data_IF_158403529144
#
_entry.id   IF_158403529144
#
_cell.length_a   1.000
_cell.length_b   1.000
_cell.length_c   1.000
_cell.angle_alpha   90.00
_cell.angle_beta   90.00
_cell.angle_gamma   90.00
#
_symmetry.space_group_name_H-M   'P 1'
#
loop_
_entity.id
_entity.type
_entity.pdbx_description
1 polymer ?
#
# COMPACT_ATOMS: atom_id res chain seq x y z
N UNK A 1 -24.55 30.03 -17.82
CA UNK A 1 -24.56 29.15 -16.95
C UNK A 1 -23.79 27.58 -17.08
N UNK A 2 -22.84 27.76 -17.54
CA UNK A 2 -21.84 26.81 -17.23
C UNK A 2 -21.73 25.90 -15.75
N UNK A 3 -21.97 24.66 -15.87
CA UNK A 3 -22.04 23.63 -14.64
C UNK A 3 -20.24 24.12 -13.46
N UNK A 4 -20.64 24.56 -12.33
CA UNK A 4 -19.64 24.73 -11.00
C UNK A 4 -19.31 23.04 -11.12
N UNK A 5 -18.30 22.17 -11.50
CA UNK A 5 -17.66 21.18 -11.26
C UNK A 5 -17.33 21.15 -9.87
N UNK A 6 -18.24 20.74 -8.98
CA UNK A 6 -17.95 20.03 -7.65
C UNK A 6 -17.05 18.64 -8.08
N UNK A 7 -15.95 19.14 -8.21
CA UNK A 7 -14.93 18.13 -7.96
C UNK A 7 -15.06 17.97 -6.27
N UNK A 8 -16.09 17.16 -5.64
CA UNK A 8 -15.62 16.44 -4.29
C UNK A 8 -14.65 15.66 -4.10
N UNK A 9 -13.63 15.44 -3.95
CA UNK A 9 -12.62 15.01 -3.34
C UNK A 9 -12.58 14.73 -2.29
N UNK A 10 -12.56 12.94 -2.44
CA UNK A 10 -13.08 12.02 -1.35
C UNK A 10 -11.70 11.93 -0.39
N UNK A 11 -11.65 12.16 0.98
CA UNK A 11 -10.81 12.18 1.50
C UNK A 11 -10.31 10.81 2.48
N UNK A 12 -9.86 10.15 1.82
CA UNK A 12 -9.19 9.21 2.50
C UNK A 12 -8.76 8.99 3.80
N UNK A 13 -8.77 8.23 5.28
CA UNK A 13 -7.35 8.21 6.32
C UNK A 13 -6.75 7.38 5.28
N UNK A 14 -5.57 7.43 5.67
CA UNK A 14 -4.47 6.09 5.75
C UNK A 14 -3.81 5.97 6.56
N UNK A 15 -3.83 4.78 6.94
CA UNK A 15 -3.29 4.19 8.39
C UNK A 15 -2.36 2.94 7.75
N UNK A 16 -0.98 3.36 8.81
CA UNK A 16 0.36 2.18 8.66
C UNK A 16 -0.30 0.73 9.93
N UNK A 17 -0.35 -0.13 9.49
CA UNK A 17 -0.49 -1.08 10.27
C UNK A 17 1.26 -1.42 10.67
N UNK A 18 1.29 -1.90 11.79
CA UNK A 18 2.63 -1.68 12.84
C UNK A 18 3.02 -3.21 11.93
N UNK A 19 3.02 -4.15 11.39
CA UNK A 19 3.85 -4.92 10.12
C UNK A 19 4.26 -3.66 8.77
N UNK A 20 3.97 -2.75 8.69
CA UNK A 20 4.00 -1.91 7.29
C UNK A 20 5.15 -1.05 8.39
N UNK A 21 4.94 -0.61 9.15
CA UNK A 21 6.07 0.22 10.10
C UNK A 21 7.43 -0.57 9.96
N UNK A 22 7.23 -1.45 10.89
CA UNK A 22 8.22 -2.98 10.74
C UNK A 22 9.02 -3.42 9.29
N UNK A 23 8.63 -3.22 8.32
CA UNK A 23 8.71 -3.66 7.03
C UNK A 23 9.32 -2.60 6.65
N UNK A 24 9.24 -1.09 6.31
CA UNK A 24 9.64 -0.11 6.22
C UNK A 24 10.90 0.21 7.21
N UNK A 25 10.71 -0.11 8.34
CA UNK A 25 12.10 0.44 8.99
C UNK A 25 13.07 -0.72 8.87
N UNK A 26 12.64 -2.37 8.78
CA UNK A 26 13.42 -3.51 8.14
C UNK A 26 14.63 -2.89 7.01
N UNK A 27 13.77 -2.19 5.79
CA UNK A 27 14.18 -1.78 4.32
C UNK A 27 15.02 -0.82 4.95
N UNK A 28 14.80 0.15 5.53
CA UNK A 28 15.95 1.68 5.91
C UNK A 28 16.98 0.87 6.43
N UNK A 29 17.17 0.31 7.92
CA UNK A 29 18.02 -0.31 8.30
C UNK A 29 18.66 -0.77 7.99
N UNK A 30 18.17 -2.17 7.41
CA UNK A 30 19.17 -3.82 7.27
C UNK A 30 19.81 -3.34 5.96
N UNK A 31 18.69 -3.30 4.72
CA UNK A 31 18.99 -2.88 3.45
C UNK A 31 19.55 -1.84 2.82
N UNK A 32 19.14 -0.63 4.01
CA UNK A 32 20.08 0.76 3.71
C UNK A 32 18.65 1.37 2.45
N UNK A 33 17.38 1.22 2.11
CA UNK A 33 17.04 1.42 1.68
C UNK A 33 16.14 2.92 2.01
N UNK A 34 17.36 3.96 2.30
CA UNK A 34 16.74 5.45 2.62
C UNK A 34 15.40 6.09 2.61
N UNK A 35 15.50 5.79 0.60
CA UNK A 35 14.59 6.65 -0.08
C UNK A 35 13.32 6.16 -0.48
N UNK A 36 13.40 5.15 0.54
CA UNK A 36 11.66 4.40 0.32
C UNK A 36 10.52 5.19 0.88
N UNK A 37 10.32 5.93 2.01
CA UNK A 37 9.95 6.80 2.41
C UNK A 37 9.02 8.21 0.95
N UNK A 38 10.25 8.34 0.19
CA UNK A 38 10.20 9.77 -0.82
C UNK A 38 9.76 8.99 -2.46
N UNK A 39 9.75 7.59 -2.01
CA UNK A 39 9.82 6.83 -3.52
C UNK A 39 7.82 6.43 -3.10
N UNK A 40 7.83 5.89 -2.09
CA UNK A 40 6.10 5.81 -2.02
C UNK A 40 5.59 7.09 -2.14
N UNK A 41 5.71 8.27 -1.94
CA UNK A 41 5.16 9.57 -1.20
C UNK A 41 3.90 9.92 -2.08
N UNK A 42 4.26 9.39 -3.43
CA UNK A 42 3.11 9.64 -4.46
C UNK A 42 2.20 9.20 -4.49
N UNK A 43 1.79 7.67 -3.78
CA UNK A 43 1.17 6.33 -3.76
C UNK A 43 0.45 6.84 -2.63
N UNK A 44 1.21 7.22 -1.64
CA UNK A 44 0.43 8.08 -0.42
C UNK A 44 -0.83 9.04 -0.09
N UNK A 45 -0.31 10.43 -1.19
CA UNK A 45 -1.14 11.47 -1.23
C UNK A 45 -2.40 10.93 -2.75
N UNK A 46 -2.08 9.88 -3.70
CA UNK A 46 -2.99 9.85 -4.86
C UNK A 46 -4.11 8.58 -3.56
N UNK A 47 -3.60 7.85 -2.74
CA UNK A 47 -4.97 7.11 -1.78
C UNK A 47 -5.61 7.92 -0.97
N UNK A 48 -4.56 9.40 0.07
CA UNK A 48 -5.67 10.13 0.41
C UNK A 48 -6.89 10.77 -0.33
N UNK A 49 -6.52 10.86 -1.59
CA UNK A 49 -7.81 11.30 -2.54
C UNK A 49 -8.87 10.41 -2.99
N UNK A 50 -8.75 8.81 -2.63
CA UNK A 50 -9.28 8.31 -3.46
C UNK A 50 -8.92 7.45 -4.35
N UNK A 51 -7.76 7.51 -5.09
CA UNK A 51 -6.95 7.23 -6.08
C UNK A 51 -6.30 5.92 -6.13
N UNK A 52 -7.03 4.87 -6.04
CA UNK A 52 -7.10 2.99 -5.83
C UNK A 52 -6.00 2.97 -7.18
N UNK A 53 -4.84 2.80 -7.23
CA UNK A 53 -3.75 2.10 -8.16
C UNK A 53 -3.36 1.05 -8.13
N UNK A 54 -2.85 0.32 -8.63
CA UNK A 54 -2.72 -1.47 -8.74
C UNK A 54 -3.29 -2.50 -9.16
N UNK A 55 -2.92 -3.74 -8.89
CA UNK A 55 -3.45 -5.20 -8.96
C UNK A 55 -4.17 -5.48 -7.49
N UNK A 56 -5.62 -5.25 -7.79
CA UNK A 56 -6.24 -6.19 -7.37
C UNK A 56 -5.92 -7.47 -6.94
N UNK A 57 -5.85 -7.88 -5.41
CA UNK A 57 -5.35 -8.64 -4.86
C UNK A 57 -6.67 -10.24 -4.81
N UNK A 58 -7.56 -10.79 -5.57
CA UNK A 58 -8.51 -11.56 -5.24
C UNK A 58 -7.92 -12.94 -4.47
N UNK A 59 -9.33 -13.41 -3.92
CA UNK A 59 -9.41 -14.26 -3.28
C UNK A 59 -9.33 -14.70 -2.12
N UNK A 60 -8.95 -13.26 -1.68
CA UNK A 60 -8.37 -13.06 0.19
C UNK A 60 -9.32 -13.20 0.75
N UNK A 61 -10.89 -13.85 0.50
CA UNK A 61 -12.14 -14.05 1.39
C UNK A 61 -12.30 -12.98 2.52
N UNK A 62 -12.28 -11.68 2.24
CA UNK A 62 -12.46 -10.76 3.43
C UNK A 62 -13.76 -10.73 3.38
N UNK A 63 -14.15 -9.32 4.44
CA UNK A 63 -15.92 -8.69 4.11
C UNK A 63 -15.94 -8.18 2.72
N UNK A 64 -17.31 -8.04 2.97
CA UNK A 64 -18.00 -7.45 1.84
C UNK A 64 -17.51 -6.12 1.74
N UNK A 65 -17.37 -5.23 0.63
CA UNK A 65 -17.12 -3.76 0.05
C UNK A 65 -15.74 -3.59 0.71
N UNK A 66 -14.88 -4.62 0.05
CA UNK A 66 -13.58 -4.65 1.11
C UNK A 66 -12.46 -4.80 -0.21
N UNK A 67 -11.40 -4.03 -0.28
CA UNK A 67 -10.63 -4.64 -1.83
C UNK A 67 -9.32 -4.49 -1.28
N UNK A 68 -8.35 -5.60 -1.60
CA UNK A 68 -7.09 -5.24 -1.56
C UNK A 68 -5.95 -4.80 -3.42
N UNK A 69 -5.52 -4.35 -2.66
CA UNK A 69 -4.77 -3.97 -3.99
C UNK A 69 -3.07 -3.91 -3.69
N UNK A 70 -2.65 -4.36 -5.00
CA UNK A 70 -0.93 -4.47 -4.88
C UNK A 70 0.00 -3.52 -5.94
N UNK A 71 0.53 -2.50 -5.60
CA UNK A 71 1.07 -1.11 -5.95
C UNK A 71 2.81 -1.41 -6.31
N UNK A 72 3.04 -0.60 -7.66
CA UNK A 72 4.37 -0.99 -7.47
C UNK A 72 5.16 0.15 -7.48
N UNK A 73 6.44 0.54 -6.35
CA UNK A 73 6.83 1.37 -6.40
C UNK A 73 8.54 1.24 -7.01
N UNK A 74 8.70 2.55 -7.36
CA UNK A 74 10.72 2.37 -7.62
C UNK A 74 11.20 2.44 -6.74
N UNK A 75 12.63 1.25 -6.17
CA UNK A 75 13.62 1.75 -5.51
C UNK A 75 14.69 2.27 -5.79
N UNK A 76 14.93 3.92 -5.53
CA UNK A 76 15.88 4.32 -5.90
C UNK A 76 16.89 4.20 -5.05
N UNK A 77 17.19 3.67 -4.50
CA UNK A 77 18.42 3.23 -3.90
C UNK A 77 19.11 2.63 -4.47
N UNK A 78 18.59 1.57 -5.08
CA UNK A 78 18.92 0.86 -6.32
C UNK A 78 19.18 1.38 -7.77
N UNK A 79 20.24 1.12 -8.45
CA UNK A 79 20.32 1.62 -10.15
C UNK A 79 19.23 0.73 -11.34
N UNK A 80 18.05 0.26 -10.47
CA UNK A 80 17.15 -0.77 -11.64
C UNK A 80 15.90 0.44 -11.24
N UNK A 81 15.65 -0.41 -12.14
CA UNK A 81 13.75 -0.16 -12.96
C UNK A 81 12.65 -0.75 -12.20
N UNK A 82 11.58 0.19 -12.14
CA UNK A 82 10.38 -0.30 -11.42
C UNK A 82 9.86 -1.42 -11.09
N UNK A 83 10.43 -2.89 -11.98
CA UNK A 83 10.26 -3.83 -11.78
C UNK A 83 10.70 -4.58 -10.62
N UNK A 84 12.06 -4.16 -10.65
CA UNK A 84 12.60 -4.40 -8.91
C UNK A 84 13.10 -3.71 -8.20
N UNK A 85 11.48 -3.18 -8.12
CA UNK A 85 11.57 -2.40 -6.73
C UNK A 85 10.71 -2.76 -5.94
N UNK A 86 9.70 -1.89 -5.18
CA UNK A 86 8.72 -1.96 -3.90
C UNK A 86 7.52 -3.02 -4.42
N UNK A 87 7.08 -3.46 -3.43
CA UNK A 87 5.11 -3.92 -3.93
C UNK A 87 4.72 -3.65 -2.39
N UNK A 88 3.94 -2.50 -2.68
CA UNK A 88 2.96 -1.98 -1.52
C UNK A 88 2.09 -2.77 -1.76
N UNK A 89 1.51 -3.35 -0.63
CA UNK A 89 0.08 -4.00 -0.49
C UNK A 89 -1.30 -3.33 0.43
N UNK A 90 -1.95 -2.66 -0.09
CA UNK A 90 -2.89 -1.96 0.81
C UNK A 90 -4.15 -1.99 0.67
N UNK A 91 -5.18 -1.97 1.85
CA UNK A 91 -6.89 -2.98 2.31
C UNK A 91 -7.59 -1.16 2.11
N UNK A 92 -8.49 -1.51 1.75
CA UNK A 92 -9.71 -0.38 1.46
C UNK A 92 -10.67 -1.17 1.96
N UNK A 93 -11.32 0.42 2.99
CA UNK A 93 -12.30 0.24 3.37
C UNK A 93 -13.63 1.23 3.36
N UNK A 94 -14.20 0.91 1.82
CA UNK A 94 -14.65 2.01 0.73
C UNK A 94 -15.88 2.95 2.06
N UNK A 95 -16.56 2.00 2.95
CA UNK A 95 -17.85 2.62 3.58
C UNK A 95 -17.18 3.54 4.98
N UNK A 96 -15.84 3.37 5.77
CA UNK A 96 -15.12 4.31 5.89
C UNK A 96 -14.36 5.17 5.76
N UNK A 97 -14.31 5.26 4.57
CA UNK A 97 -12.78 6.17 3.99
C UNK A 97 -11.78 5.65 4.42
N UNK A 98 -11.64 4.44 4.83
CA UNK A 98 -10.16 4.14 5.21
C UNK A 98 -9.17 3.26 4.35
N UNK A 99 -8.35 3.82 4.60
CA UNK A 99 -7.16 3.20 3.59
C UNK A 99 -5.83 2.77 4.45
N UNK A 100 -5.80 1.13 4.51
CA UNK A 100 -4.90 0.66 5.61
C UNK A 100 -3.26 0.16 4.70
N UNK A 101 -2.42 0.29 5.22
CA UNK A 101 -1.07 0.26 4.58
C UNK A 101 -1.28 -0.88 5.12
N UNK A 102 -1.18 -2.65 4.25
CA UNK A 102 -0.64 -3.72 5.09
C UNK A 102 0.35 -4.13 5.14
N UNK A 103 1.46 -4.32 4.56
CA UNK A 103 3.06 -4.65 4.17
C UNK A 103 3.33 -4.00 2.84
N UNK A 104 4.80 -3.51 2.92
CA UNK A 104 5.48 -3.14 1.64
C UNK A 104 6.87 -4.31 1.92
N UNK A 105 7.19 -4.96 0.17
CA UNK A 105 8.31 -5.36 0.52
C UNK A 105 8.88 -5.13 -0.94
N UNK A 106 10.04 -5.72 -1.00
CA UNK A 106 11.06 -5.33 -2.37
C UNK A 106 11.11 -6.77 -3.03
N UNK A 107 11.06 -6.56 -4.20
CA UNK A 107 11.00 -7.82 -5.33
C UNK A 107 12.24 -8.75 -4.87
N UNK A 108 13.25 -8.18 -4.59
CA UNK A 108 14.51 -8.53 -5.01
C UNK A 108 14.82 -9.90 -3.23
N UNK A 109 14.31 -9.67 -2.21
CA UNK A 109 13.93 -10.31 -0.85
C UNK A 109 12.56 -10.89 -1.12
N UNK A 110 13.09 -12.45 -1.65
CA UNK A 110 12.52 -13.05 -1.83
C UNK A 110 11.75 -14.06 -0.99
N UNK A 111 12.11 -14.11 0.48
CA UNK A 111 11.91 -14.36 1.69
C UNK A 111 10.70 -13.83 2.01
N UNK A 112 11.08 -12.54 1.72
CA UNK A 112 9.97 -11.34 2.49
C UNK A 112 8.69 -11.23 1.79
N UNK A 113 8.32 -12.07 0.74
CA UNK A 113 7.40 -11.90 0.25
C UNK A 113 6.21 -12.41 1.15
N UNK A 114 4.90 -11.20 1.18
CA UNK A 114 3.82 -12.09 1.80
C UNK A 114 3.25 -13.00 1.52
N UNK A 115 2.34 -14.07 1.54
CA UNK A 115 1.34 -15.00 1.54
C UNK A 115 0.44 -14.42 1.77
N UNK A 116 -0.84 -14.86 0.60
CA UNK A 116 -2.35 -14.66 0.77
C UNK A 116 -2.62 -14.52 2.08
N UNK A 117 -2.41 -16.17 3.36
CA UNK A 117 -2.65 -16.11 4.44
C UNK A 117 -2.09 -15.35 5.12
N UNK A 118 -0.53 -14.40 4.94
CA UNK A 118 -0.26 -13.44 5.96
C UNK A 118 -0.44 -12.32 5.50
N UNK A 119 -1.60 -11.83 4.61
CA UNK A 119 -1.93 -10.77 3.89
C UNK A 119 -3.16 -10.90 4.86
N UNK A 120 -4.09 -12.25 4.53
CA UNK A 120 -5.12 -12.10 5.85
C UNK A 120 -5.37 -12.01 7.04
N UNK A 121 -4.11 -12.83 8.18
CA UNK A 121 -3.40 -12.59 9.18
C UNK A 121 -3.63 -10.80 9.71
N UNK A 122 -2.63 -10.14 8.79
CA UNK A 122 -2.27 -9.37 9.15
C UNK A 122 -3.40 -8.39 8.61
N UNK A 123 -4.91 -8.51 8.11
CA UNK A 123 -5.57 -7.59 8.21
C UNK A 123 -7.16 -7.77 9.06
N UNK A 124 -6.88 -9.17 9.40
CA UNK A 124 -7.62 -9.48 10.70
C UNK A 124 -6.78 -8.85 12.17
N UNK A 125 -5.83 -8.90 12.07
CA UNK A 125 -5.19 -8.09 13.76
C UNK A 125 -5.20 -6.83 13.33
N UNK A 126 -5.36 -6.35 12.65
CA UNK A 126 -4.72 -4.66 12.37
C UNK A 126 -5.87 -4.01 11.86
N UNK A 127 -6.81 -4.34 11.19
CA UNK A 127 -7.67 -3.70 9.98
C UNK A 127 -9.22 -3.44 9.97
N UNK A 128 -9.42 -3.74 11.43
CA UNK A 128 -11.12 -3.45 12.17
C UNK A 128 -11.43 -2.57 12.22
#
# INVERSE_FOLDING_TARGET
MKKENQNNIEIYEVIPTDKFNKDVTYYINKKKYTKLPQDIKHILQDLKRGIFSGDKIEGLNLSSNTFTYKVRAKNSNTNQGTSNGYRMIYYVKHENKIVFLVTIYSKKDENNIPTDNEIIHIINEYCN
#
